data_IF_661663525058
#
_entry.id   IF_661663525058
#
_cell.length_a   1.000
_cell.length_b   1.000
_cell.length_c   1.000
_cell.angle_alpha   90.00
_cell.angle_beta   90.00
_cell.angle_gamma   90.00
#
_symmetry.space_group_name_H-M   'P 1'
#
loop_
_entity.id
_entity.type
_entity.pdbx_description
1 polymer ?
#
# COMPACT_ATOMS: atom_id res chain seq x y z
N UNK A 1 -22.83 -11.85 -30.65
CA UNK A 1 -22.49 -11.52 -30.21
C UNK A 1 -22.01 -11.73 -29.22
N UNK A 2 -21.98 -11.30 -28.54
CA UNK A 2 -21.25 -11.17 -28.04
C UNK A 2 -20.87 -11.61 -26.76
N UNK A 3 -20.73 -12.38 -27.24
CA UNK A 3 -20.19 -13.06 -26.89
C UNK A 3 -19.20 -13.37 -26.37
N UNK A 4 -18.55 -12.96 -26.86
CA UNK A 4 -17.60 -12.80 -26.16
C UNK A 4 -17.19 -12.67 -25.46
N UNK A 5 -17.47 -12.02 -25.68
CA UNK A 5 -17.16 -11.25 -24.27
C UNK A 5 -17.40 -11.94 -23.73
N UNK A 6 -18.66 -12.25 -23.49
CA UNK A 6 -18.71 -12.97 -22.05
C UNK A 6 -17.59 -13.78 -21.72
N UNK A 7 -17.21 -14.67 -22.67
CA UNK A 7 -15.69 -15.51 -22.53
C UNK A 7 -15.23 -14.85 -20.99
N UNK A 8 -15.42 -15.47 -19.86
CA UNK A 8 -14.58 -15.31 -18.89
C UNK A 8 -13.20 -14.86 -19.38
N UNK A 9 -12.99 -15.70 -20.14
CA UNK A 9 -11.75 -15.80 -20.28
C UNK A 9 -10.42 -16.48 -20.24
N UNK A 10 -9.25 -15.84 -19.58
CA UNK A 10 -8.31 -16.65 -19.85
C UNK A 10 -8.10 -16.58 -17.92
N UNK A 11 -6.92 -17.23 -17.86
CA UNK A 11 -6.47 -17.26 -16.42
C UNK A 11 -5.49 -15.93 -16.15
N UNK A 12 -5.39 -14.86 -16.92
CA UNK A 12 -5.08 -13.67 -16.51
C UNK A 12 -5.83 -12.85 -16.53
N UNK A 13 -6.95 -13.26 -16.99
CA UNK A 13 -8.25 -12.10 -16.82
C UNK A 13 -8.63 -12.28 -15.33
N UNK A 14 -8.76 -14.27 -15.10
CA UNK A 14 -9.50 -14.17 -13.09
C UNK A 14 -8.10 -13.67 -12.63
N UNK A 15 -7.00 -13.33 -12.87
CA UNK A 15 -6.01 -13.76 -12.32
C UNK A 15 -6.17 -11.65 -11.77
N UNK A 16 -6.61 -10.51 -12.84
CA UNK A 16 -6.66 -8.95 -12.94
C UNK A 16 -7.67 -9.06 -11.74
N UNK A 17 -9.15 -10.09 -12.00
CA UNK A 17 -10.35 -9.57 -11.45
C UNK A 17 -10.31 -9.64 -10.09
N UNK A 18 -9.37 -11.01 -10.05
CA UNK A 18 -8.73 -11.14 -7.88
C UNK A 18 -8.12 -10.05 -7.75
N UNK A 19 -6.94 -9.27 -8.63
CA UNK A 19 -6.49 -8.46 -8.38
C UNK A 19 -7.02 -7.03 -7.56
N UNK A 20 -7.70 -6.68 -8.73
CA UNK A 20 -8.56 -5.46 -8.81
C UNK A 20 -9.31 -5.87 -7.54
N UNK A 21 -9.89 -6.73 -6.85
CA UNK A 21 -11.52 -7.12 -5.78
C UNK A 21 -10.15 -6.74 -4.61
N UNK A 22 -8.89 -7.47 -4.64
CA UNK A 22 -8.14 -7.30 -3.34
C UNK A 22 -7.89 -5.90 -3.01
N UNK A 23 -7.43 -5.11 -4.28
CA UNK A 23 -7.51 -3.93 -4.20
C UNK A 23 -8.30 -3.21 -3.44
N UNK A 24 -9.02 -3.25 -3.45
CA UNK A 24 -10.68 -2.94 -3.74
C UNK A 24 -11.00 -2.70 -2.13
N UNK A 25 -11.15 -3.73 -1.66
CA UNK A 25 -11.11 -4.22 -0.32
C UNK A 25 -9.91 -3.80 0.69
N UNK A 26 -8.78 -3.60 0.50
CA UNK A 26 -7.28 -2.50 0.88
C UNK A 26 -7.99 -1.38 0.87
N UNK A 27 -8.30 -0.81 -0.43
CA UNK A 27 -8.52 0.64 0.09
C UNK A 27 -9.84 0.99 1.02
N UNK A 28 -10.85 0.16 0.51
CA UNK A 28 -11.76 0.60 1.57
C UNK A 28 -11.36 0.63 2.67
N UNK A 29 -10.42 -0.14 3.07
CA UNK A 29 -10.21 -0.71 4.45
C UNK A 29 -8.97 1.34 5.11
N UNK A 30 -8.30 1.46 4.07
CA UNK A 30 -7.29 2.27 4.51
C UNK A 30 -8.10 3.41 4.71
N UNK A 31 -9.15 3.88 3.76
CA UNK A 31 -10.22 5.25 3.13
C UNK A 31 -10.99 5.26 4.97
N UNK A 32 -11.10 4.28 5.06
CA UNK A 32 -11.94 4.07 6.83
C UNK A 32 -10.96 4.99 8.40
N UNK A 33 -10.04 4.77 7.90
CA UNK A 33 -9.43 5.11 8.99
C UNK A 33 -8.88 6.97 8.68
N UNK A 34 -8.97 7.06 7.79
CA UNK A 34 -8.79 8.36 7.56
C UNK A 34 -9.10 9.27 8.45
N UNK A 35 -8.45 10.39 9.34
CA UNK A 35 -8.38 10.96 10.73
C UNK A 35 -8.23 10.64 12.09
N UNK A 36 -7.64 9.07 12.05
CA UNK A 36 -7.13 7.89 13.12
C UNK A 36 -5.93 9.25 13.56
N UNK A 37 -5.44 8.81 14.82
CA UNK A 37 -4.26 9.61 15.18
C UNK A 37 -2.88 8.53 14.92
N UNK A 38 -2.10 8.66 14.58
CA UNK A 38 -0.47 7.88 14.69
C UNK A 38 -0.31 7.53 15.90
N UNK A 39 0.02 6.29 16.14
CA UNK A 39 0.33 5.81 17.18
C UNK A 39 1.65 4.94 16.57
N UNK A 40 2.12 5.13 17.80
CA UNK A 40 4.09 4.00 17.89
C UNK A 40 3.40 2.73 18.07
N UNK A 41 3.71 1.88 17.29
CA UNK A 41 3.77 0.34 17.45
C UNK A 41 2.38 0.22 17.12
N UNK A 42 1.16 0.96 16.76
CA UNK A 42 -0.55 0.83 16.52
C UNK A 42 -0.38 0.13 15.37
N UNK A 43 -1.71 -0.74 14.97
CA UNK A 43 -1.54 -1.61 13.61
C UNK A 43 -2.94 -1.71 14.06
N UNK A 44 -4.16 -1.21 14.73
CA UNK A 44 -5.83 -1.31 14.81
C UNK A 44 -6.39 0.22 14.80
N UNK A 45 -7.83 -0.14 14.55
CA UNK A 45 -8.73 1.09 14.75
C UNK A 45 -8.24 1.79 15.81
N UNK A 46 -8.68 0.90 16.77
CA UNK A 46 -8.63 1.04 18.25
C UNK A 46 -7.88 1.70 18.92
N UNK A 47 -6.30 1.10 18.49
CA UNK A 47 -5.01 2.00 19.27
C UNK A 47 -4.48 3.05 17.83
N UNK A 48 -5.26 3.25 16.89
CA UNK A 48 -4.31 4.23 15.61
C UNK A 48 -2.94 3.10 15.04
N UNK A 49 -2.52 3.87 14.29
CA UNK A 49 -1.63 3.45 13.36
C UNK A 49 -0.33 3.99 13.04
N UNK A 50 0.50 3.23 13.40
CA UNK A 50 1.73 4.40 12.32
C UNK A 50 2.14 3.66 11.14
N UNK A 51 2.60 4.05 10.46
CA UNK A 51 2.84 4.25 8.82
C UNK A 51 3.30 2.25 8.60
N UNK A 52 3.67 1.84 9.04
CA UNK A 52 3.57 0.42 8.73
C UNK A 52 2.41 -0.44 9.25
N UNK A 53 2.01 0.05 10.56
CA UNK A 53 0.94 -0.65 11.00
C UNK A 53 -0.21 -0.47 9.84
N UNK A 54 -0.24 1.07 9.73
CA UNK A 54 -1.64 0.89 8.62
C UNK A 54 -1.89 -0.28 7.50
N UNK A 55 0.09 -0.15 6.56
CA UNK A 55 -0.57 -1.19 5.64
C UNK A 55 -0.17 -2.47 6.41
N UNK A 56 -0.11 -2.79 7.40
CA UNK A 56 -0.14 -4.43 8.09
C UNK A 56 -1.41 -4.56 8.08
N UNK A 57 -2.38 -3.87 8.62
CA UNK A 57 -3.77 -3.70 8.68
C UNK A 57 -4.59 -4.39 8.01
N UNK A 58 -4.50 -3.25 6.49
CA UNK A 58 -5.25 -3.16 5.31
C UNK A 58 -4.75 -4.66 4.63
N UNK A 59 -3.79 -5.19 4.66
CA UNK A 59 -3.01 -6.23 3.73
C UNK A 59 -3.10 -7.59 3.99
N UNK A 60 -2.71 -7.74 5.72
CA UNK A 60 -2.10 -9.14 6.10
C UNK A 60 -3.34 -10.17 5.85
N UNK A 61 -5.05 -10.08 6.03
CA UNK A 61 -5.98 -10.62 5.44
C UNK A 61 -6.02 -11.26 3.91
N UNK A 62 -5.16 -10.37 2.80
CA UNK A 62 -5.29 -10.25 1.61
C UNK A 62 -4.10 -11.08 0.94
N UNK A 63 -3.17 -11.55 1.72
CA UNK A 63 -2.05 -11.97 0.99
C UNK A 63 -2.03 -13.54 1.56
N UNK A 64 -0.85 -13.81 1.07
CA UNK A 64 -0.82 -15.22 1.95
C UNK A 64 0.95 -15.11 2.44
N UNK A 65 1.33 -14.11 2.28
CA UNK A 65 2.77 -14.02 2.25
C UNK A 65 2.64 -13.32 3.32
N UNK A 66 3.99 -13.35 4.74
CA UNK A 66 3.59 -12.77 5.95
C UNK A 66 4.01 -11.09 5.70
N UNK A 67 3.48 -9.82 6.15
CA UNK A 67 3.42 -8.76 6.06
C UNK A 67 4.34 -8.29 6.93
N UNK A 68 5.81 -7.92 6.85
CA UNK A 68 6.15 -7.06 7.94
C UNK A 68 5.69 -6.12 8.28
N UNK A 69 6.55 -5.94 9.82
CA UNK A 69 5.63 -5.09 10.62
C UNK A 69 6.56 -3.53 10.44
N UNK A 70 7.72 -3.25 9.62
CA UNK A 70 8.55 -1.97 9.90
C UNK A 70 8.23 -1.78 8.09
N UNK A 71 8.50 -0.52 7.65
CA UNK A 71 8.84 -0.20 6.65
C UNK A 71 10.17 -0.51 5.71
N UNK A 72 11.44 -0.13 6.87
CA UNK A 72 12.58 -1.21 6.18
C UNK A 72 12.50 -2.69 5.57
N UNK A 73 11.64 -3.50 6.19
CA UNK A 73 11.35 -4.78 5.57
C UNK A 73 10.33 -4.87 5.22
N UNK A 74 9.68 -3.99 4.79
CA UNK A 74 8.24 -4.41 3.54
C UNK A 74 9.27 -4.32 2.30
N UNK A 75 10.42 -2.55 2.59
CA UNK A 75 10.76 -2.58 0.98
C UNK A 75 11.44 -3.42 0.77
N UNK A 76 12.27 -4.76 1.31
CA UNK A 76 12.99 -5.76 1.50
C UNK A 76 12.57 -6.79 0.44
N UNK A 77 11.11 -6.94 0.95
CA UNK A 77 10.42 -8.38 0.87
C UNK A 77 10.36 -8.99 -0.28
N UNK A 78 10.60 -9.92 -0.11
CA UNK A 78 11.42 -11.22 -1.62
C UNK A 78 10.06 -10.82 -2.63
N UNK A 79 9.24 -11.42 -1.72
CA UNK A 79 7.78 -11.36 -2.79
C UNK A 79 7.06 -10.34 -3.74
N UNK A 80 7.87 -9.01 -3.14
CA UNK A 80 7.19 -7.61 -3.52
C UNK A 80 7.44 -7.43 -4.60
N UNK A 81 7.02 -6.90 -5.82
CA UNK A 81 7.59 -6.28 -7.28
C UNK A 81 8.04 -5.24 -6.88
N UNK A 82 9.19 -4.80 -7.51
CA UNK A 82 9.50 -3.48 -7.41
C UNK A 82 8.69 -2.79 -8.60
N UNK A 83 8.31 -1.53 -8.05
CA UNK A 83 7.51 -0.66 -9.19
C UNK A 83 8.03 0.64 -9.62
N UNK A 84 8.63 0.84 -11.32
CA UNK A 84 9.00 2.48 -11.14
C UNK A 84 7.73 3.50 -11.19
N UNK A 85 8.13 4.25 -10.52
CA UNK A 85 7.36 5.36 -10.18
C UNK A 85 6.44 5.83 -11.51
N UNK A 86 6.35 5.67 -12.18
CA UNK A 86 5.58 5.96 -13.67
C UNK A 86 4.37 5.27 -13.88
N UNK A 87 4.46 4.12 -13.12
CA UNK A 87 3.70 2.92 -13.24
C UNK A 87 3.05 2.39 -11.97
N UNK A 88 2.57 3.43 -11.14
CA UNK A 88 2.16 3.12 -9.71
C UNK A 88 0.68 2.89 -9.96
N UNK A 89 0.15 2.15 -9.31
CA UNK A 89 -1.40 1.68 -9.52
C UNK A 89 -1.90 1.70 -7.53
N UNK A 90 -3.26 1.79 -7.90
CA UNK A 90 -4.13 1.96 -6.31
C UNK A 90 -3.63 0.74 -5.78
N UNK A 91 -2.82 0.92 -4.64
CA UNK A 91 -2.95 -0.17 -3.60
C UNK A 91 -1.24 -0.65 -3.18
N UNK A 92 -0.89 -0.08 -4.48
CA UNK A 92 0.87 -0.02 -4.75
C UNK A 92 1.96 0.81 -3.21
N UNK A 93 2.63 0.19 -2.73
CA UNK A 93 3.08 0.47 -1.57
C UNK A 93 4.71 1.65 -1.93
N UNK A 94 4.42 3.13 -1.63
CA UNK A 94 5.86 3.91 -1.73
C UNK A 94 6.13 4.07 -0.23
N UNK A 95 7.29 3.88 -0.57
CA UNK A 95 8.73 4.22 0.37
C UNK A 95 9.51 5.48 0.36
N UNK A 96 9.63 5.64 1.62
CA UNK A 96 10.34 7.20 1.85
C UNK A 96 11.28 6.95 3.10
N UNK A 97 12.35 7.70 3.25
CA UNK A 97 13.72 7.54 3.72
C UNK A 97 13.31 9.05 4.68
N UNK A 98 12.87 9.51 5.46
CA UNK A 98 12.90 10.54 6.06
C UNK A 98 13.43 11.39 7.61
N UNK A 99 13.87 10.29 8.09
CA UNK A 99 14.64 10.03 9.12
C UNK A 99 16.15 9.43 8.69
N UNK A 100 16.49 9.07 7.96
CA UNK A 100 17.56 8.44 7.51
C UNK A 100 18.21 7.50 8.50
N UNK A 101 17.28 6.56 8.64
CA UNK A 101 16.90 5.08 8.74
C UNK A 101 17.03 4.14 7.76
N UNK A 102 17.46 3.21 7.91
CA UNK A 102 17.70 1.98 7.06
C UNK A 102 17.78 2.51 5.57
N UNK A 103 16.88 1.78 4.55
CA UNK A 103 16.59 1.96 3.25
C UNK A 103 15.27 2.73 3.11
N UNK A 104 14.44 2.54 4.23
CA UNK A 104 13.28 3.42 3.72
C UNK A 104 12.84 2.90 5.21
N UNK A 105 12.11 4.29 5.68
CA UNK A 105 11.85 4.51 7.69
C UNK A 105 10.51 4.71 7.72
N UNK A 106 9.72 5.23 6.15
CA UNK A 106 8.26 5.71 6.06
C UNK A 106 7.52 4.88 4.70
N UNK A 107 6.36 4.28 4.89
CA UNK A 107 5.75 3.92 4.07
C UNK A 107 4.28 4.25 3.90
N UNK A 108 3.61 4.41 2.95
CA UNK A 108 2.29 4.84 2.00
C UNK A 108 1.49 4.14 1.25
N UNK A 109 0.40 3.90 1.09
CA UNK A 109 -0.05 3.46 -0.29
C UNK A 109 -0.72 4.74 -1.48
N UNK A 110 -0.57 3.82 -2.67
CA UNK A 110 -0.70 4.51 -3.58
C UNK A 110 -2.21 4.52 -3.89
N UNK A 111 -3.13 5.39 -3.39
CA UNK A 111 -4.64 5.77 -4.32
C UNK A 111 -5.23 6.50 -5.24
N UNK A 112 -4.01 6.57 -6.14
CA UNK A 112 -4.62 7.09 -7.44
C UNK A 112 -4.33 8.57 -7.51
N UNK A 113 -4.01 9.31 -9.01
CA UNK A 113 -3.52 10.50 -9.09
C UNK A 113 -2.50 11.31 -8.34
N UNK A 114 -1.48 10.30 -8.20
CA UNK A 114 -0.38 10.79 -7.43
C UNK A 114 -0.46 11.38 -6.19
N UNK A 115 -1.48 10.66 -5.71
CA UNK A 115 -1.58 10.79 -4.04
C UNK A 115 -1.98 9.41 -3.80
N UNK A 116 -1.51 9.58 -2.46
CA UNK A 116 -1.02 8.45 -1.28
C UNK A 116 -1.79 8.79 0.16
N UNK A 117 -2.00 7.71 0.81
CA UNK A 117 -2.96 7.68 2.05
C UNK A 117 -1.37 7.32 2.94
N UNK A 118 -0.97 7.99 4.11
CA UNK A 118 -0.47 7.79 5.27
C UNK A 118 -0.64 7.65 6.47
N UNK A 119 -0.25 7.32 7.63
CA UNK A 119 -0.26 7.48 9.03
C UNK A 119 1.35 8.10 9.39
N UNK A 120 1.28 9.56 8.94
CA UNK A 120 2.86 9.98 8.77
C UNK A 120 3.79 10.51 10.36
N UNK A 121 3.33 10.86 11.41
CA UNK A 121 3.85 10.93 12.56
C UNK A 121 3.12 11.34 13.86
N UNK A 122 4.05 10.97 15.04
CA UNK A 122 2.65 11.58 16.04
C UNK A 122 2.34 13.20 16.22
N UNK A 123 1.30 13.50 16.78
CA UNK A 123 0.36 14.62 16.41
C UNK A 123 0.07 14.28 14.99
N UNK A 124 -0.17 14.01 14.31
CA UNK A 124 -0.80 13.71 12.97
C UNK A 124 -1.66 12.85 12.76
N UNK A 125 -2.46 13.02 11.64
CA UNK A 125 -3.89 11.62 11.76
C UNK A 125 -3.25 11.08 10.36
N UNK A 126 -4.15 9.74 9.99
CA UNK A 126 -4.20 9.37 8.94
C UNK A 126 -4.69 10.28 7.65
N UNK A 127 -3.86 10.84 7.04
CA UNK A 127 -4.11 11.48 5.25
C UNK A 127 -3.74 11.04 3.85
N UNK A 128 -4.48 11.77 3.17
CA UNK A 128 -4.30 11.83 1.84
C UNK A 128 -2.94 13.14 2.03
N UNK A 129 -2.38 12.25 0.72
CA UNK A 129 -1.03 13.52 0.76
C UNK A 129 -0.79 13.40 -0.97
N UNK A 130 -0.26 14.54 -1.33
CA UNK A 130 0.31 14.72 -3.08
C UNK A 130 1.71 13.99 -2.94
N UNK A 131 2.00 12.91 -3.61
CA UNK A 131 3.41 12.93 -3.95
C UNK A 131 3.90 14.05 -5.10
N UNK A 132 3.52 14.91 -5.29
CA UNK A 132 4.39 15.93 -5.49
C UNK A 132 4.44 17.27 -5.09
N UNK A 133 4.56 16.63 -3.81
CA UNK A 133 5.04 18.06 -2.63
C UNK A 133 6.47 17.55 -3.05
N UNK A 134 7.05 18.64 -2.77
CA UNK A 134 8.63 18.68 -2.36
C UNK A 134 9.31 18.19 -1.68
N UNK A 135 8.69 17.85 -0.14
CA UNK A 135 9.14 17.14 0.93
C UNK A 135 9.38 15.39 0.51
N UNK A 136 8.06 15.35 -0.09
CA UNK A 136 8.08 13.68 -0.11
C UNK A 136 8.70 13.29 -1.57
N UNK A 137 8.61 13.94 -3.01
CA UNK A 137 9.45 13.64 -3.57
C UNK A 137 11.00 13.79 -3.45
N UNK A 138 11.69 14.69 -2.65
CA UNK A 138 12.93 14.81 -2.42
C UNK A 138 13.77 13.29 -1.12
N UNK A 139 11.99 12.63 -0.39
CA UNK A 139 12.76 11.63 0.02
C UNK A 139 12.02 10.09 -0.33
N UNK A 140 11.57 10.56 -1.68
CA UNK A 140 11.29 9.25 -2.08
C UNK A 140 12.45 8.45 -2.39
N UNK A 141 11.84 6.87 -2.28
CA UNK A 141 12.80 5.99 -1.97
C UNK A 141 12.30 4.83 -3.26
N UNK A 142 11.35 4.66 -3.79
CA UNK A 142 10.66 3.79 -4.52
C UNK A 142 9.44 3.24 -4.08
N UNK A 143 8.82 2.02 -4.85
CA UNK A 143 7.69 1.66 -4.95
C UNK A 143 7.87 -0.34 -4.78
N UNK A 144 6.54 -0.98 -4.17
CA UNK A 144 6.52 -2.22 -4.00
C UNK A 144 5.62 -2.54 -4.62
N UNK A 145 4.90 -3.66 -5.41
CA UNK A 145 3.42 -4.09 -5.32
C UNK A 145 3.25 -5.52 -4.77
N UNK A 146 2.65 -5.80 -3.60
CA UNK A 146 2.78 -6.80 -2.73
C UNK A 146 1.55 -7.17 -3.33
N UNK A 147 0.78 -7.03 -3.58
CA UNK A 147 -0.80 -7.74 -4.07
C UNK A 147 -0.41 -8.36 -5.66
N UNK A 148 -0.02 -9.53 -5.70
CA UNK A 148 -0.01 -10.25 -7.21
C UNK A 148 -1.11 -11.52 -7.20
N UNK A 149 -0.97 -11.75 -8.48
CA UNK A 149 -1.87 -13.18 -8.39
C UNK A 149 -0.86 -14.24 -7.57
N UNK A 150 0.52 -14.04 -7.47
CA UNK A 150 1.46 -15.04 -6.43
C UNK A 150 0.71 -15.04 -5.19
N UNK A 151 0.48 -13.77 -4.84
CA UNK A 151 0.40 -13.53 -3.49
C UNK A 151 -0.41 -13.03 -2.28
N UNK A 152 -1.60 -13.55 -3.35
CA UNK A 152 -2.87 -12.88 -2.62
C UNK A 152 -3.46 -14.45 -2.51
N UNK A 153 -4.39 -14.40 -1.23
CA UNK A 153 -5.11 -16.08 -1.27
C UNK A 153 -6.60 -16.05 -1.44
#
# INVERSE_FOLDING_TARGET
>A
VKVKNASPGTIADAHKAKVQKATKVAMNKLMQQIGKPYRWGGSSPRTGFDCSGLVYYAYKDLVKIRIPRTANEMYHLRDAAPIDRSELKNGDLVFFRTQGRGTADHVGVYVGNGKFIQSPRSGQEIQITSLSEDYWQRHYVGARRVMTPKTLR
#
